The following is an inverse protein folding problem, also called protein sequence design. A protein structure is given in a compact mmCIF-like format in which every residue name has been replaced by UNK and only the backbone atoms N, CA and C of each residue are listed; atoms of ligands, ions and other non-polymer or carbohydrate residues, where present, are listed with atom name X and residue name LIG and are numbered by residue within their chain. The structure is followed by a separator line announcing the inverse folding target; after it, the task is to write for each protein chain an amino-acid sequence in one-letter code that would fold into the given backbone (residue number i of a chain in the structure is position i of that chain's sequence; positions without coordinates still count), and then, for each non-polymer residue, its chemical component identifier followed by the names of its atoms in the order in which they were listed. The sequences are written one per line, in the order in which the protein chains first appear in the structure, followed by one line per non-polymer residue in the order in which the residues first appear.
data_IF_909220456963
#
_entry.id   IF_909220456963
#
_cell.length_a   1.000
_cell.length_b   1.000
_cell.length_c   1.000
_cell.angle_alpha   90.00
_cell.angle_beta   90.00
_cell.angle_gamma   90.00
#
_symmetry.space_group_name_H-M   'P 1'
#
loop_
_entity.id
_entity.type
_entity.pdbx_description
1 polymer ?
#
# COMPACT_ATOMS: atom_id res chain seq x y z
N UNK A 1 -13.34 17.54 -6.65
CA UNK A 1 -11.58 18.18 -6.79
C UNK A 1 -11.57 19.28 -7.20
N UNK A 2 -12.10 20.42 -7.71
CA UNK A 2 -11.97 20.91 -8.88
C UNK A 2 -10.81 22.24 -8.23
N UNK A 3 -11.80 22.37 -7.19
CA UNK A 3 -11.05 23.36 -5.61
C UNK A 3 -9.83 22.95 -5.32
N UNK A 4 -9.59 22.06 -4.88
CA UNK A 4 -8.24 21.12 -4.48
C UNK A 4 -7.05 21.70 -5.59
N UNK A 5 -7.23 21.27 -6.73
CA UNK A 5 -6.64 21.32 -8.14
C UNK A 5 -6.62 22.70 -8.31
N UNK A 6 -7.06 23.44 -8.25
CA UNK A 6 -7.09 24.96 -8.41
C UNK A 6 -6.12 25.94 -6.94
N UNK A 7 -6.17 25.05 -6.19
CA UNK A 7 -5.51 25.87 -4.31
C UNK A 7 -3.93 25.00 -4.21
N UNK A 8 -4.37 23.74 -4.46
CA UNK A 8 -3.04 23.08 -4.18
C UNK A 8 -2.70 21.36 -5.34
N UNK A 9 -2.59 22.06 -7.03
CA UNK A 9 -2.23 21.18 -7.65
C UNK A 9 -1.13 20.03 -7.72
N UNK A 10 -0.62 20.05 -6.34
CA UNK A 10 0.79 19.18 -5.86
C UNK A 10 0.29 17.90 -5.31
N UNK A 11 -1.62 18.43 -4.74
CA UNK A 11 -1.80 17.60 -3.51
C UNK A 11 -2.64 15.93 -4.16
N UNK A 12 -2.29 14.71 -3.66
CA UNK A 12 -2.63 13.71 -3.78
C UNK A 12 -3.70 13.33 -2.90
N UNK A 13 -4.61 13.17 -3.93
CA UNK A 13 -6.33 12.87 -3.45
C UNK A 13 -6.58 11.23 -3.12
N UNK A 14 -6.89 11.28 -2.63
CA UNK A 14 -7.23 9.71 -1.35
C UNK A 14 -8.74 9.70 -2.03
N UNK A 15 -9.16 8.51 -2.71
CA UNK A 15 -10.86 8.24 -2.56
C UNK A 15 -10.73 7.04 -3.62
N UNK A 16 -11.81 6.43 -3.36
CA UNK A 16 -12.47 5.21 -4.33
C UNK A 16 -12.02 5.50 -5.70
N UNK A 17 -12.12 6.61 -6.36
CA UNK A 17 -11.14 6.74 -7.84
C UNK A 17 -10.23 7.14 -7.84
N UNK A 18 -9.45 7.80 -6.51
CA UNK A 18 -8.41 8.42 -7.01
C UNK A 18 -8.98 10.44 -7.03
N UNK A 19 -8.18 10.98 -7.99
CA UNK A 19 -7.35 10.71 -8.63
C UNK A 19 -5.74 10.53 -8.32
N UNK A 20 -5.20 10.68 -7.36
CA UNK A 20 -3.74 10.37 -6.52
C UNK A 20 -3.83 9.16 -6.45
N UNK A 21 -4.41 8.75 -5.72
CA UNK A 21 -4.58 6.92 -5.52
C UNK A 21 -5.78 6.10 -4.79
N UNK A 22 -6.30 5.49 -4.92
CA UNK A 22 -7.67 4.66 -5.01
C UNK A 22 -7.71 3.74 -3.33
N UNK A 23 -8.52 3.95 -2.82
CA UNK A 23 -8.88 3.09 -1.53
C UNK A 23 -9.31 1.66 -2.36
N UNK A 24 -8.93 0.62 -1.22
CA UNK A 24 -8.96 -1.09 -2.19
C UNK A 24 -10.33 -1.49 -1.37
N UNK A 25 -11.01 -1.05 -1.25
CA UNK A 25 -12.37 -1.16 -1.34
C UNK A 25 -12.46 -1.88 0.66
N UNK A 26 -11.62 -1.77 1.53
CA UNK A 26 -12.08 -2.32 2.68
C UNK A 26 -11.07 -1.62 4.08
N UNK A 27 -10.91 -2.13 4.79
CA UNK A 27 -9.84 -1.13 6.29
C UNK A 27 -9.12 -2.38 6.76
N UNK A 28 -9.26 -3.19 6.09
CA UNK A 28 -8.11 -4.28 6.37
C UNK A 28 -6.75 -4.23 6.26
N UNK A 29 -6.20 -3.32 5.67
CA UNK A 29 -4.83 -3.48 5.06
C UNK A 29 -4.15 -4.01 4.22
N UNK A 30 -4.85 -4.78 3.13
CA UNK A 30 -4.52 -5.84 1.84
C UNK A 30 -5.24 -5.49 0.16
N UNK A 31 -4.13 -5.13 -0.72
CA UNK A 31 -5.33 -5.75 -2.01
C UNK A 31 -5.05 -7.05 -2.84
N UNK A 32 -5.84 -7.17 -3.54
CA UNK A 32 -6.31 -8.40 -4.26
C UNK A 32 -4.86 -8.92 -4.25
N UNK A 33 -4.41 -10.57 -4.91
CA UNK A 33 -3.09 -11.11 -5.29
C UNK A 33 -3.07 -10.69 -6.58
N UNK A 34 -4.21 -10.48 -7.09
CA UNK A 34 -3.86 -9.49 -8.69
C UNK A 34 -4.06 -8.01 -8.67
N UNK A 35 -3.53 -7.21 -8.21
CA UNK A 35 -3.93 -5.77 -8.22
C UNK A 35 -3.40 -4.84 -9.52
N UNK A 36 -4.00 -4.40 -10.27
CA UNK A 36 -3.82 -3.52 -11.30
C UNK A 36 -3.71 -2.07 -10.72
N UNK A 37 -2.50 -1.18 -11.16
CA UNK A 37 -2.80 -0.27 -11.06
C UNK A 37 -3.29 1.08 -11.64
N UNK A 38 -4.87 0.26 -12.97
CA UNK A 38 -5.13 0.75 -13.77
C UNK A 38 -7.07 0.55 -13.22
N UNK A 39 -7.30 1.90 -13.28
CA UNK A 39 -9.03 1.99 -13.49
C UNK A 39 -9.74 1.97 -14.44
N UNK A 40 -11.08 2.22 -14.54
CA UNK A 40 -11.62 2.53 -15.79
C UNK A 40 -12.37 4.10 -14.51
N UNK A 41 -11.59 4.43 -15.17
CA UNK A 41 -11.73 6.14 -14.31
C UNK A 41 -12.90 7.06 -14.46
N UNK A 42 -13.33 6.70 -15.85
CA UNK A 42 -14.86 7.48 -16.09
C UNK A 42 -16.07 6.32 -15.36
N UNK A 43 -15.81 5.31 -14.68
CA UNK A 43 -16.33 4.65 -14.26
C UNK A 43 -16.94 4.57 -12.83
N UNK A 44 -15.73 4.86 -12.03
CA UNK A 44 -14.99 5.04 -10.51
C UNK A 44 -15.54 6.49 -9.94
N UNK A 45 -16.00 6.30 -9.19
CA UNK A 45 -16.43 7.54 -8.17
C UNK A 45 -16.49 7.57 -6.92
N UNK A 46 -16.35 8.72 -5.89
CA UNK A 46 -16.42 8.50 -4.39
C UNK A 46 -18.01 7.83 -4.14
N UNK A 47 -18.09 6.96 -3.24
CA UNK A 47 -18.95 5.87 -3.40
C UNK A 47 -19.39 4.68 -3.97
N UNK A 48 -18.59 4.42 -4.82
CA UNK A 48 -18.73 3.56 -5.93
C UNK A 48 -19.18 1.89 -5.69
N UNK A 49 -20.59 2.25 -5.79
CA UNK A 49 -21.38 0.37 -5.29
C UNK A 49 -20.41 -0.84 -5.84
N UNK A 50 -19.62 -0.67 -6.17
CA UNK A 50 -19.01 -2.66 -6.40
C UNK A 50 -17.64 -1.87 -5.87
N UNK A 51 -17.35 -1.47 -4.34
CA UNK A 51 -16.18 -1.08 -4.21
C UNK A 51 -15.49 -2.58 -4.12
N UNK A 52 -15.73 -3.61 -4.00
CA UNK A 52 -14.95 -4.72 -3.83
C UNK A 52 -13.95 -5.00 -4.75
N UNK A 53 -14.22 -4.35 -5.94
CA UNK A 53 -13.73 -4.33 -7.19
C UNK A 53 -12.36 -3.29 -7.26
N UNK A 54 -12.55 -2.68 -6.53
CA UNK A 54 -11.52 -1.61 -5.88
C UNK A 54 -9.87 -1.88 -5.42
N UNK A 55 -10.12 -3.68 -4.74
CA UNK A 55 -9.11 -4.17 -4.16
C UNK A 55 -8.23 -4.79 -5.37
N UNK A 56 -8.82 -4.89 -6.80
CA UNK A 56 -8.29 -5.83 -7.83
C UNK A 56 -7.83 -4.62 -9.15
N UNK A 57 -8.49 -3.28 -8.92
CA UNK A 57 -8.36 -2.44 -10.41
C UNK A 57 -8.91 -3.49 -11.07
N UNK A 58 -8.38 -2.44 -12.66
CA UNK A 58 -9.14 -3.23 -13.82
C UNK A 58 -7.91 -3.31 -14.88
N UNK A 59 -7.87 -4.75 -15.49
CA UNK A 59 -7.38 -4.72 -15.97
C UNK A 59 -7.08 -4.53 -17.14
N UNK A 60 -7.99 -3.76 -17.83
CA UNK A 60 -8.34 -2.74 -19.18
C UNK A 60 -8.80 -1.32 -18.35
N UNK A 61 -8.17 -1.02 -17.66
CA UNK A 61 -8.43 0.59 -17.09
C UNK A 61 -7.64 0.90 -17.99
N UNK A 62 -8.01 2.33 -18.24
CA UNK A 62 -7.64 3.61 -18.83
C UNK A 62 -6.78 4.70 -18.16
N UNK A 63 -6.78 4.78 -17.21
CA UNK A 63 -6.24 6.04 -16.28
C UNK A 63 -5.10 5.19 -14.85
N UNK A 64 -4.06 5.57 -14.70
CA UNK A 64 -3.46 5.14 -13.79
C UNK A 64 -3.66 5.44 -12.51
N UNK A 65 -4.05 4.53 -11.38
CA UNK A 65 -4.60 5.16 -9.97
C UNK A 65 -3.98 3.77 -9.15
N UNK A 66 -2.56 4.12 -8.66
CA UNK A 66 -2.28 3.41 -7.58
C UNK A 66 -3.36 3.00 -6.18
N UNK A 67 -2.88 2.02 -6.09
CA UNK A 67 -3.66 1.39 -4.63
C UNK A 67 -3.20 1.45 -3.58
N UNK A 68 -4.12 1.81 -2.65
CA UNK A 68 -3.61 2.04 -1.64
C UNK A 68 -4.50 1.91 -0.07
N UNK A 69 -3.87 0.82 0.31
CA UNK A 69 -4.60 -0.14 1.76
C UNK A 69 -4.28 0.89 2.83
N UNK A 70 -5.43 0.80 3.47
CA UNK A 70 -5.95 1.46 4.82
C UNK A 70 -5.93 0.48 5.68
N UNK A 71 -5.47 0.54 6.85
CA UNK A 71 -5.71 -0.22 8.17
C UNK A 71 -5.24 0.66 9.55
N UNK A 72 -5.58 0.24 10.68
CA UNK A 72 -5.01 0.52 11.75
C UNK A 72 -4.14 0.14 12.57
N UNK A 73 -3.34 0.20 13.49
CA UNK A 73 -2.48 -0.90 14.35
C UNK A 73 -3.13 -1.40 15.20
N UNK A 74 -4.38 -0.74 15.51
CA UNK A 74 -5.39 -1.35 17.12
C UNK A 74 -6.92 -1.54 16.22
N UNK A 75 -7.66 -2.11 16.79
CA UNK A 75 -9.16 -2.81 16.37
C UNK A 75 -10.05 -2.08 15.77
N UNK A 76 -9.69 -0.25 16.21
CA UNK A 76 -10.25 0.85 15.44
C UNK A 76 -9.54 2.07 15.31
N UNK A 77 -10.31 2.97 14.89
CA UNK A 77 -9.28 3.94 14.34
C UNK A 77 -8.77 5.15 14.92
N UNK A 78 -9.14 4.96 16.40
CA UNK A 78 -9.19 6.19 17.37
C UNK A 78 -9.00 4.93 18.88
N UNK A 79 -7.89 6.16 19.71
CA UNK A 79 -7.75 5.44 20.77
C UNK A 79 -8.40 5.10 21.48
N UNK A 80 -8.54 4.05 22.30
CA UNK A 80 -9.03 3.01 23.66
C UNK A 80 -8.17 2.17 24.55
N UNK A 81 -7.55 3.09 25.94
CA UNK A 81 -7.00 2.16 26.84
C UNK A 81 -7.56 0.60 26.59
N UNK A 82 -8.87 0.35 26.82
CA UNK A 82 -8.47 -0.99 26.62
C UNK A 82 -8.60 -2.56 25.64
N UNK A 83 -7.96 -1.36 24.84
CA UNK A 83 -7.49 -2.29 23.67
C UNK A 83 -5.88 -2.20 23.44
N UNK A 84 -5.30 -1.89 24.47
CA UNK A 84 -3.30 -1.41 24.93
C UNK A 84 -2.99 -3.18 24.47
N UNK A 85 -3.92 -4.47 24.60
CA UNK A 85 -3.70 -5.97 24.73
C UNK A 85 -3.34 -5.92 23.16
N UNK A 86 -4.48 -5.57 22.40
CA UNK A 86 -5.27 -5.89 20.92
C UNK A 86 -3.93 -5.42 19.88
N UNK A 87 -3.23 -4.50 20.25
CA UNK A 87 -2.24 -3.89 19.34
C UNK A 87 -1.91 -4.69 18.42
N UNK A 88 -1.94 -4.61 16.75
CA UNK A 88 -1.13 -5.91 15.81
C UNK A 88 -0.02 -5.72 16.35
N UNK A 89 0.24 -7.49 16.41
CA UNK A 89 1.61 -7.61 16.32
C UNK A 89 2.71 -7.63 15.14
N UNK A 90 4.14 -7.66 15.45
CA UNK A 90 4.94 -7.39 14.52
C UNK A 90 5.04 -8.83 12.95
N UNK A 91 3.90 -9.62 13.36
CA UNK A 91 3.93 -10.85 12.20
C UNK A 91 2.75 -10.10 11.99
N UNK A 92 1.83 -10.03 12.27
CA UNK A 92 0.46 -9.45 11.83
C UNK A 92 0.71 -8.05 11.01
N UNK A 93 1.57 -7.14 11.58
CA UNK A 93 1.65 -5.93 10.91
C UNK A 93 3.02 -6.62 9.40
N UNK A 94 3.77 -7.50 9.56
CA UNK A 94 4.33 -7.97 8.50
C UNK A 94 3.78 -8.49 7.06
N UNK A 95 2.81 -9.75 7.94
CA UNK A 95 1.63 -9.89 6.88
C UNK A 95 1.35 -8.31 6.01
N UNK A 96 0.43 -7.83 6.46
CA UNK A 96 -0.39 -6.81 6.01
C UNK A 96 0.78 -6.14 4.83
N UNK A 97 2.37 -5.94 5.31
CA UNK A 97 3.22 -5.74 4.36
C UNK A 97 3.11 -5.95 3.11
N UNK A 98 3.25 -7.73 3.32
CA UNK A 98 3.37 -8.25 2.48
C UNK A 98 1.62 -8.62 0.97
N UNK A 99 0.65 -8.08 1.91
CA UNK A 99 -0.08 -8.32 1.13
C UNK A 99 -1.24 -7.19 1.00
N UNK A 100 -0.28 -5.98 1.34
CA UNK A 100 -0.36 -4.56 0.50
C UNK A 100 0.69 -4.26 -0.10
N UNK A 101 1.74 -4.17 0.21
CA UNK A 101 3.06 -3.87 -0.74
C UNK A 101 3.53 -4.51 -1.66
N UNK A 102 3.18 -5.95 -1.39
CA UNK A 102 3.90 -6.93 -1.93
C UNK A 102 2.56 -7.65 -3.19
N UNK A 103 1.52 -6.78 -2.74
CA UNK A 103 0.88 -7.14 -3.70
C UNK A 103 0.58 -5.65 -4.22
N UNK A 104 1.54 -4.61 -4.95
CA UNK A 104 1.37 -3.45 -5.53
C UNK A 104 0.59 -2.33 -5.01
N UNK A 105 0.04 -1.94 -3.81
CA UNK A 105 -0.38 -1.48 -2.94
C UNK A 105 0.87 -0.33 -2.32
N UNK A 106 0.24 1.12 -1.73
CA UNK A 106 0.73 1.40 -0.72
C UNK A 106 0.23 0.81 0.48
N UNK A 107 0.86 1.14 1.60
CA UNK A 107 0.03 0.91 3.29
C UNK A 107 0.38 2.00 3.88
N UNK A 108 -1.07 2.29 4.03
CA UNK A 108 -1.21 3.97 5.01
C UNK A 108 -1.68 2.78 6.59
N UNK A 109 -0.38 3.29 7.36
CA UNK A 109 -0.81 2.64 8.78
C UNK A 109 -1.22 3.47 9.76
N UNK A 110 -2.55 3.34 10.29
CA UNK A 110 -2.96 4.78 11.07
C UNK A 110 -2.47 4.25 12.68
N UNK A 111 -1.68 5.57 13.64
CA UNK A 111 -1.46 5.37 14.65
C UNK A 111 -2.10 6.19 15.61
N UNK A 112 -3.25 5.60 16.24
CA UNK A 112 -4.32 6.23 17.17
C UNK A 112 -3.38 7.12 17.82
N UNK A 113 -3.51 8.53 18.26
CA UNK A 113 -2.86 9.31 19.30
C UNK A 113 -3.88 8.92 20.48
N UNK A 114 -3.34 9.04 21.73
CA UNK A 114 -3.79 9.38 23.36
C UNK A 114 -4.39 10.76 23.83
N UNK A 115 -5.25 10.97 24.25
CA UNK A 115 -5.74 12.18 25.05
C UNK A 115 -4.54 13.80 24.92
N UNK A 116 -3.13 13.24 25.21
CA UNK A 116 -2.32 13.88 25.60
C UNK A 116 -1.46 14.55 24.27
N UNK A 117 -2.16 13.46 22.85
CA UNK A 117 -1.46 13.53 21.54
C UNK A 117 -0.44 12.85 20.97
N UNK A 118 -0.24 11.51 22.21
CA UNK A 118 0.88 10.82 22.09
C UNK A 118 0.61 9.32 21.56
N UNK A 119 1.68 8.85 20.73
CA UNK A 119 1.42 7.13 20.46
C UNK A 119 1.56 6.26 21.75
N UNK A 120 1.04 5.15 22.33
CA UNK A 120 1.14 4.60 23.34
C UNK A 120 2.16 3.60 22.56
N UNK A 121 2.95 3.67 23.45
CA UNK A 121 4.60 2.52 23.71
C UNK A 121 4.21 1.86 23.27
N UNK A 122 3.09 1.12 22.85
CA UNK A 122 3.51 -0.67 22.39
C UNK A 122 2.94 -0.24 21.02
N UNK A 123 2.47 0.33 20.32
CA UNK A 123 2.30 0.84 19.14
C UNK A 123 3.95 1.18 18.78
N UNK A 124 4.05 1.81 19.14
CA UNK A 124 5.57 2.47 18.34
C UNK A 124 6.68 1.54 18.94
N UNK A 125 6.92 0.61 19.74
CA UNK A 125 7.52 -0.49 20.01
C UNK A 125 7.82 -1.37 18.85
N UNK A 126 5.85 -2.05 18.43
CA UNK A 126 5.54 -3.00 17.65
C UNK A 126 5.79 -2.12 15.96
N UNK A 127 5.35 -0.95 16.15
CA UNK A 127 5.61 -0.40 14.48
C UNK A 127 7.53 -0.17 13.91
N UNK A 128 8.12 -0.05 15.06
CA UNK A 128 9.87 -0.16 14.81
C UNK A 128 10.37 -1.15 14.84
N UNK A 129 9.64 -2.37 15.85
CA UNK A 129 10.11 -3.73 15.20
C UNK A 129 9.89 -4.28 14.23
N UNK A 130 8.67 -3.93 13.49
CA UNK A 130 8.05 -4.30 12.57
C UNK A 130 9.25 -3.79 11.26
N UNK A 131 9.55 -2.11 11.26
CA UNK A 131 10.45 -1.21 10.11
C UNK A 131 11.63 -2.34 10.57
N UNK A 132 12.49 -2.47 11.37
CA UNK A 132 13.52 -3.70 11.74
C UNK A 132 13.44 -5.21 10.77
N UNK A 133 12.43 -5.67 11.05
CA UNK A 133 11.48 -6.54 10.60
C UNK A 133 11.83 -6.76 9.09
N UNK A 134 11.31 -5.98 8.59
CA UNK A 134 11.26 -5.61 6.99
C UNK A 134 12.33 -4.88 6.26
N UNK A 135 12.91 -4.27 6.90
CA UNK A 135 14.53 -3.97 6.20
C UNK A 135 15.72 -5.28 6.79
N UNK A 136 15.55 -6.17 7.25
CA UNK A 136 16.26 -7.13 7.46
C UNK A 136 15.84 -8.23 6.23
N UNK A 137 14.76 -8.78 6.44
CA UNK A 137 13.87 -9.22 5.31
C UNK A 137 14.56 -8.95 3.62
N UNK A 138 14.55 -7.84 4.07
CA UNK A 138 14.56 -7.37 2.61
C UNK A 138 16.15 -6.94 1.89
N UNK A 139 17.17 -7.07 2.92
CA UNK A 139 18.39 -6.68 3.21
C UNK A 139 19.25 -7.13 1.86
N UNK A 140 19.12 -7.93 1.96
CA UNK A 140 19.89 -8.82 0.76
C UNK A 140 18.80 -8.99 -0.69
N UNK A 141 19.46 -8.10 -1.88
CA UNK A 141 18.72 -8.49 -2.99
C UNK A 141 19.66 -10.16 -4.06
N UNK A 142 18.99 -10.74 -3.97
CA UNK A 142 18.90 -11.98 -4.39
C UNK A 142 19.15 -12.34 -5.41
N UNK A 143 18.66 -11.34 -6.70
CA UNK A 143 18.92 -10.88 -8.05
C UNK A 143 20.29 -10.44 -8.05
N UNK A 144 21.12 -9.78 -7.53
CA UNK A 144 22.72 -9.40 -7.89
C UNK A 144 23.41 -10.57 -8.15
N UNK A 145 23.00 -11.39 -7.80
CA UNK A 145 24.17 -12.68 -8.14
C UNK A 145 23.41 -13.88 -8.95
N UNK A 146 22.04 -13.35 -9.50
CA UNK A 146 21.52 -14.51 -9.83
C UNK A 146 21.95 -14.81 -11.42
N UNK A 147 21.44 -15.36 -11.87
CA UNK A 147 21.80 -15.85 -13.54
C UNK A 147 20.37 -15.39 -14.30
N UNK A 148 20.25 -14.99 -15.05
CA UNK A 148 18.93 -14.17 -15.65
C UNK A 148 18.94 -14.71 -17.20
N UNK A 149 17.92 -15.54 -17.46
CA UNK A 149 17.82 -15.66 -18.92
C UNK A 149 16.08 -15.38 -19.28
N UNK A 150 15.99 -14.84 -20.62
CA UNK A 150 14.79 -14.54 -21.26
C UNK A 150 14.56 -15.30 -22.51
N UNK A 151 13.49 -15.95 -22.79
CA UNK A 151 13.23 -16.46 -24.37
C UNK A 151 13.46 -15.42 -25.46
N UNK A 152 12.96 -13.96 -25.32
CA UNK A 152 13.15 -12.87 -25.79
C UNK A 152 13.67 -11.82 -25.08
N UNK A 153 14.02 -10.73 -25.98
CA UNK A 153 14.58 -9.40 -24.99
C UNK A 153 14.05 -8.50 -26.01
N UNK A 154 13.11 -7.10 -25.50
CA UNK A 154 13.18 -6.22 -26.58
C UNK A 154 14.55 -4.64 -26.85
N UNK A 155 15.41 -5.60 -26.18
CA UNK A 155 16.61 -4.52 -26.50
C UNK A 155 16.89 -3.72 -26.09
N UNK A 156 17.64 -2.93 -25.97
CA UNK A 156 18.63 -1.53 -25.29
C UNK A 156 18.23 -1.78 -23.85
N UNK A 157 17.82 -0.60 -23.02
CA UNK A 157 17.92 -0.68 -21.88
C UNK A 157 16.30 -1.73 -21.20
N UNK A 158 16.25 -3.06 -22.38
CA UNK A 158 15.03 -3.96 -21.33
C UNK A 158 15.68 -5.01 -22.24
N UNK A 159 16.93 -5.26 -21.51
CA UNK A 159 18.14 -6.50 -21.87
C UNK A 159 17.50 -7.15 -20.36
N UNK A 160 17.54 -8.62 -20.68
CA UNK A 160 17.24 -9.46 -19.47
C UNK A 160 18.23 -9.40 -17.91
N UNK A 161 19.46 -8.48 -18.44
CA UNK A 161 20.24 -8.29 -17.39
C UNK A 161 20.17 -7.29 -16.19
N UNK A 162 18.95 -6.34 -16.99
CA UNK A 162 18.56 -5.05 -16.33
C UNK A 162 17.91 -5.23 -14.83
N UNK A 163 17.28 -6.92 -14.97
CA UNK A 163 16.65 -7.12 -13.81
C UNK A 163 17.63 -7.46 -12.55
N UNK A 164 19.03 -7.31 -12.82
CA UNK A 164 20.19 -7.39 -11.76
C UNK A 164 21.16 -6.05 -11.28
N UNK A 165 20.29 -5.32 -12.37
CA UNK A 165 22.00 -3.78 -12.40
C UNK A 165 21.94 -3.11 -11.69
N UNK A 166 20.95 -3.70 -10.49
CA UNK A 166 20.25 -2.57 -9.17
C UNK A 166 19.56 -1.52 -9.10
N UNK A 167 19.38 -1.34 -10.00
CA UNK A 167 18.08 -0.02 -10.77
C UNK A 167 16.94 0.04 -10.43
#
# INVERSE_FOLDING_TARGET
YKMIDELQPQAVIFSDGGPGCRWVGNENGFAGATNWSFLRAGEVYPGYPKYRELQYGHADGNQWVAAECDVSIRPGWFYHPEEDDKVKTVDQLTDLYYRSVGHNATLLLNFPVDRNGLIHPTDSLNAVSFHQRVQKELADNLLSSAKVSAFDERGGQFKVRAVTDGK
#
